data_IF_271235609883
#
_entry.id   IF_271235609883
#
_cell.length_a   1.000
_cell.length_b   1.000
_cell.length_c   1.000
_cell.angle_alpha   90.00
_cell.angle_beta   90.00
_cell.angle_gamma   90.00
#
_symmetry.space_group_name_H-M   'P 1'
#
loop_
_entity.id
_entity.type
_entity.pdbx_description
1 polymer ?
#
# COMPACT_ATOMS: atom_id res chain seq x y z
N UNK A 1 -9.94 -8.29 2.40
CA UNK A 1 -8.57 -8.59 1.70
C UNK A 1 -9.32 -10.50 1.74
N UNK A 2 -8.59 -10.75 0.38
CA UNK A 2 -9.02 -12.69 0.53
C UNK A 2 -7.34 -12.60 0.72
N UNK A 3 -7.61 -14.29 1.44
CA UNK A 3 -6.67 -14.56 2.31
C UNK A 3 -5.26 -15.26 1.31
N UNK A 4 -5.84 -15.80 0.16
CA UNK A 4 -4.95 -16.23 -0.98
C UNK A 4 -3.49 -15.06 -1.44
N UNK A 5 -4.45 -14.16 -1.76
CA UNK A 5 -3.70 -13.01 -2.59
C UNK A 5 -2.92 -12.34 -0.93
N UNK A 6 -3.27 -12.51 0.10
CA UNK A 6 -2.56 -11.97 1.10
C UNK A 6 -1.48 -13.13 1.23
N UNK A 7 -1.14 -14.21 1.31
CA UNK A 7 -0.30 -15.44 1.25
C UNK A 7 0.63 -14.77 0.05
N UNK A 8 0.37 -13.96 -0.75
CA UNK A 8 1.31 -13.66 -1.90
C UNK A 8 2.36 -12.22 -2.16
N UNK A 9 1.48 -11.66 -1.06
CA UNK A 9 1.68 -10.09 -0.90
C UNK A 9 2.25 -10.21 0.63
N UNK A 10 2.03 -10.84 1.28
CA UNK A 10 2.80 -10.50 2.81
C UNK A 10 4.29 -11.17 2.59
N UNK A 11 5.08 -12.32 1.81
CA UNK A 11 6.29 -12.02 1.49
C UNK A 11 7.01 -11.04 0.78
N UNK A 12 6.05 -10.24 0.10
CA UNK A 12 6.77 -9.00 -0.73
C UNK A 12 6.89 -7.83 -0.01
N UNK A 13 5.94 -8.01 1.44
CA UNK A 13 6.11 -6.65 2.14
C UNK A 13 7.45 -6.17 2.67
N UNK A 14 7.88 -5.54 2.36
CA UNK A 14 9.25 -5.42 3.21
C UNK A 14 9.36 -4.89 4.84
N UNK A 15 9.97 -5.97 5.63
CA UNK A 15 10.02 -5.94 6.83
C UNK A 15 10.10 -4.21 7.89
N UNK A 16 9.44 -4.37 7.95
CA UNK A 16 9.02 -2.58 8.98
C UNK A 16 10.20 -3.01 9.75
N UNK A 17 11.20 -2.58 9.91
CA UNK A 17 12.13 -2.31 10.85
C UNK A 17 11.55 -1.04 12.09
N UNK A 18 11.34 -1.44 13.52
CA UNK A 18 10.50 -0.22 14.04
C UNK A 18 11.88 0.54 14.45
N UNK A 19 11.68 1.70 14.69
CA UNK A 19 12.81 2.73 14.85
C UNK A 19 12.80 2.52 16.23
N UNK A 20 14.35 2.74 16.80
CA UNK A 20 14.34 2.34 18.50
C UNK A 20 14.29 3.34 19.09
N UNK A 21 13.63 4.25 18.70
CA UNK A 21 12.66 5.55 19.54
C UNK A 21 11.60 5.20 20.24
N UNK A 22 11.44 4.86 21.39
CA UNK A 22 10.78 4.14 22.44
C UNK A 22 9.36 4.99 22.67
N UNK A 23 8.43 3.93 21.80
CA UNK A 23 6.92 4.53 22.06
C UNK A 23 6.41 3.96 20.97
N UNK A 24 5.98 2.03 21.54
CA UNK A 24 6.00 0.94 21.03
C UNK A 24 4.23 1.27 20.59
N UNK A 25 3.07 2.33 19.71
CA UNK A 25 2.22 1.51 19.09
C UNK A 25 1.86 0.57 18.76
N UNK A 26 1.39 -0.31 19.07
CA UNK A 26 1.12 -1.91 18.18
C UNK A 26 1.86 -1.54 16.60
N UNK A 27 2.05 -2.97 16.28
CA UNK A 27 2.22 -2.60 14.97
C UNK A 27 0.63 -3.08 14.30
N UNK A 28 0.50 -1.89 13.83
CA UNK A 28 -1.12 -2.35 12.88
C UNK A 28 -0.61 -3.32 11.93
N UNK A 29 -1.61 -4.50 11.55
CA UNK A 29 -1.07 -5.62 10.87
C UNK A 29 -0.79 -5.00 9.33
N UNK A 30 -0.04 -5.36 8.86
CA UNK A 30 0.20 -5.27 7.29
C UNK A 30 -0.58 -5.59 7.00
N UNK A 31 -1.51 -6.33 6.64
CA UNK A 31 -2.77 -6.94 6.47
C UNK A 31 -3.67 -5.89 6.43
N UNK A 32 -3.95 -5.27 7.83
CA UNK A 32 -5.07 -3.89 7.45
C UNK A 32 -4.57 -2.80 6.90
N UNK A 33 -3.24 -2.51 7.41
CA UNK A 33 -2.64 -1.51 6.47
C UNK A 33 -2.78 -1.60 5.07
N UNK A 34 -2.60 -2.70 4.24
CA UNK A 34 -2.47 -3.53 2.92
C UNK A 34 -4.09 -2.94 1.96
N UNK A 35 -4.96 -3.78 2.63
CA UNK A 35 -6.32 -3.56 3.12
C UNK A 35 -7.02 -2.04 2.70
N UNK A 36 -6.57 -1.23 3.39
CA UNK A 36 -7.05 0.08 3.67
C UNK A 36 -6.43 0.82 2.32
N UNK A 37 -4.92 0.92 2.10
CA UNK A 37 -4.11 1.52 1.32
C UNK A 37 -4.75 0.98 0.07
N UNK A 38 -5.45 -0.20 -0.24
CA UNK A 38 -6.29 -1.05 -1.92
C UNK A 38 -7.22 -0.45 -1.80
N UNK A 39 -7.87 -0.37 -0.84
CA UNK A 39 -9.47 0.46 -0.97
C UNK A 39 -9.41 1.55 -1.56
N UNK A 40 -8.71 2.66 -0.80
CA UNK A 40 -8.58 3.57 -1.26
C UNK A 40 -7.98 4.10 -2.73
N UNK A 41 -6.94 3.16 -3.06
CA UNK A 41 -6.33 3.09 -4.43
C UNK A 41 -7.96 2.53 -5.80
N UNK A 42 -8.21 1.64 -5.28
CA UNK A 42 -9.61 0.53 -5.84
C UNK A 42 -10.81 1.99 -6.12
N UNK A 43 -11.31 2.43 -4.87
CA UNK A 43 -12.30 3.48 -5.10
C UNK A 43 -11.65 4.62 -5.30
N UNK A 44 -10.94 5.22 -5.88
CA UNK A 44 -10.42 6.82 -6.12
C UNK A 44 -10.94 7.70 -5.29
N UNK A 45 -11.26 6.95 -3.77
CA UNK A 45 -11.58 8.37 -2.99
C UNK A 45 -10.45 9.15 -2.65
N UNK A 46 -10.22 10.29 -1.63
CA UNK A 46 -8.96 10.58 -0.57
C UNK A 46 -8.90 10.12 0.34
N UNK A 47 -7.44 10.24 1.10
CA UNK A 47 -7.17 9.11 1.95
C UNK A 47 -8.17 9.67 3.27
N UNK A 48 -8.33 11.12 3.38
CA UNK A 48 -9.85 11.49 4.11
C UNK A 48 -10.69 10.89 4.71
N UNK A 49 -11.49 10.51 3.31
CA UNK A 49 -12.54 9.47 3.51
C UNK A 49 -12.47 7.82 3.53
N UNK A 50 -11.19 7.53 3.84
CA UNK A 50 -10.74 6.10 4.38
C UNK A 50 -11.54 5.99 5.98
N UNK A 51 -12.44 4.81 5.70
CA UNK A 51 -13.50 4.50 6.64
C UNK A 51 -12.68 4.21 8.52
N UNK A 52 -12.96 4.42 9.03
CA UNK A 52 -12.25 3.89 10.60
C UNK A 52 -12.52 2.22 10.91
N UNK A 53 -13.14 1.36 10.35
CA UNK A 53 -13.62 0.26 10.39
C UNK A 53 -12.26 -0.93 9.96
N UNK A 54 -11.57 0.00 9.27
CA UNK A 54 -9.93 -0.75 8.83
C UNK A 54 -9.26 -0.76 10.21
N UNK A 55 -9.29 -0.21 11.39
CA UNK A 55 -8.51 0.09 12.29
C UNK A 55 -7.30 0.74 11.63
N UNK A 56 -7.21 1.74 10.46
CA UNK A 56 -5.70 1.55 9.98
C UNK A 56 -5.84 3.40 9.99
N UNK A 57 -5.21 4.65 10.70
CA UNK A 57 -5.24 5.50 10.71
C UNK A 57 -4.34 6.16 8.89
N UNK A 58 -5.75 7.34 8.55
CA UNK A 58 -5.31 8.02 7.24
C UNK A 58 -3.36 8.37 7.43
N UNK A 59 -3.05 9.10 8.08
CA UNK A 59 -1.32 9.11 8.61
C UNK A 59 -0.52 8.09 8.74
N UNK A 60 -0.51 6.75 8.96
CA UNK A 60 -0.64 5.40 9.14
C UNK A 60 -0.38 4.89 7.87
N UNK A 61 -1.60 4.71 7.34
CA UNK A 61 -1.72 4.29 5.75
C UNK A 61 -1.21 5.05 4.72
N UNK A 62 -1.00 6.43 4.45
CA UNK A 62 0.24 6.82 3.85
C UNK A 62 1.42 6.92 4.21
N UNK A 63 1.70 6.69 5.55
CA UNK A 63 3.45 6.34 5.35
C UNK A 63 3.56 5.25 4.98
N UNK A 64 3.24 4.11 5.03
CA UNK A 64 3.35 2.84 4.76
C UNK A 64 2.86 2.79 3.55
N UNK A 65 1.95 3.05 2.57
CA UNK A 65 1.79 3.30 1.04
C UNK A 65 3.54 4.17 0.84
N UNK A 66 3.90 4.98 1.10
CA UNK A 66 4.82 5.62 0.47
C UNK A 66 5.84 4.85 1.10
N UNK A 67 6.02 3.76 1.59
CA UNK A 67 7.36 3.22 2.06
C UNK A 67 7.65 2.41 1.29
N UNK A 68 6.30 1.21 0.82
CA UNK A 68 6.31 0.53 0.41
C UNK A 68 6.36 1.16 -1.68
N UNK A 69 6.21 2.04 -1.71
CA UNK A 69 5.86 2.65 -2.81
C UNK A 69 7.26 2.50 -3.68
N UNK A 70 8.63 3.58 -2.52
CA UNK A 70 9.44 3.26 -2.61
C UNK A 70 10.56 2.36 -2.33
N UNK A 71 10.20 0.99 -1.57
CA UNK A 71 10.45 -0.39 -1.73
C UNK A 71 10.16 -1.21 -3.06
N UNK A 72 9.47 -0.52 -3.97
CA UNK A 72 8.96 -0.98 -5.27
C UNK A 72 8.17 -2.45 -4.95
N UNK A 73 7.45 -2.02 -3.81
CA UNK A 73 6.11 -3.35 -3.10
C UNK A 73 5.62 -3.55 -4.74
N UNK A 74 4.57 -2.70 -5.61
CA UNK A 74 3.60 -3.05 -6.69
C UNK A 74 4.36 -3.45 -7.64
N UNK A 75 5.71 -2.93 -8.00
CA UNK A 75 5.91 -4.19 -9.00
C UNK A 75 6.19 -5.61 -8.93
N UNK A 76 6.34 -5.70 -7.83
CA UNK A 76 6.81 -7.05 -7.49
C UNK A 76 5.45 -7.93 -7.03
N UNK A 77 4.55 -7.23 -6.23
CA UNK A 77 3.01 -8.20 -6.18
C UNK A 77 2.91 -8.50 -7.44
N UNK A 78 2.55 -7.01 -8.69
CA UNK A 78 2.25 -7.35 -10.09
C UNK A 78 2.78 -8.67 -10.58
N UNK A 79 4.25 -8.62 -10.93
CA UNK A 79 4.79 -9.87 -11.24
C UNK A 79 4.37 -11.09 -10.48
N UNK A 80 4.97 -11.88 -9.08
CA UNK A 80 3.99 -12.41 -8.42
C UNK A 80 2.73 -13.02 -8.34
N UNK A 81 1.76 -12.14 -8.91
CA UNK A 81 0.18 -12.21 -8.84
C UNK A 81 0.29 -12.90 -10.67
N UNK A 82 1.20 -12.33 -11.51
CA UNK A 82 0.82 -12.81 -12.98
C UNK A 82 1.83 -14.13 -12.75
N UNK A 83 2.73 -14.54 -12.08
CA UNK A 83 3.74 -15.79 -11.94
C UNK A 83 2.61 -16.86 -11.65
N UNK A 84 1.59 -16.79 -10.76
CA UNK A 84 0.50 -17.45 -10.26
C UNK A 84 -0.35 -18.03 -11.02
N UNK A 85 -0.53 -16.30 -12.22
CA UNK A 85 -1.76 -16.60 -12.47
C UNK A 85 -1.57 -17.63 -14.14
N UNK A 86 -0.10 -17.48 -14.36
CA UNK A 86 0.23 -18.95 -15.73
C UNK A 86 0.28 -19.98 -14.67
N UNK A 87 -0.13 -20.49 -13.63
CA UNK A 87 -0.09 -21.55 -13.10
C UNK A 87 -1.63 -22.15 -12.96
N UNK A 88 -2.21 -20.57 -12.57
CA UNK A 88 -3.59 -20.59 -12.53
C UNK A 88 -4.78 -19.59 -13.17
N UNK A 89 -5.08 -20.36 -14.06
CA UNK A 89 -6.08 -19.03 -15.16
C UNK A 89 -7.42 -18.71 -13.96
N UNK A 90 -7.33 -17.36 -13.31
CA UNK A 90 -8.23 -16.44 -12.61
C UNK A 90 -7.17 -14.64 -12.07
N UNK A 91 -7.28 -14.05 -12.75
CA UNK A 91 -7.74 -12.92 -11.55
C UNK A 91 -7.15 -11.37 -12.48
N UNK A 92 -8.41 -10.53 -12.57
CA UNK A 92 -8.81 -8.91 -13.38
C UNK A 92 -8.11 -7.78 -12.11
N UNK A 93 -8.30 -8.33 -10.76
CA UNK A 93 -8.04 -7.39 -9.51
C UNK A 93 -6.95 -6.94 -9.13
N UNK A 94 -5.93 -8.20 -9.21
CA UNK A 94 -4.63 -7.57 -9.05
C UNK A 94 -3.71 -6.71 -9.82
N UNK A 95 -4.17 -6.47 -11.15
CA UNK A 95 -3.95 -5.80 -12.06
C UNK A 95 -4.68 -4.57 -11.70
N UNK A 96 -5.83 -4.43 -11.79
CA UNK A 96 -6.31 -3.45 -11.53
C UNK A 96 -6.18 -2.45 -10.13
N UNK A 97 -5.58 -3.02 -8.83
CA UNK A 97 -4.84 -2.63 -8.08
C UNK A 97 -3.35 -1.76 -8.14
N UNK A 98 -2.58 -2.19 -9.06
CA UNK A 98 -0.93 -2.01 -9.31
C UNK A 98 -1.90 -1.19 -10.55
N UNK A 99 -2.71 -0.89 -11.25
CA UNK A 99 -2.81 0.37 -12.18
C UNK A 99 -3.37 0.98 -11.45
N UNK A 100 -4.00 1.37 -10.65
CA UNK A 100 -4.86 2.07 -10.02
C UNK A 100 -3.68 2.88 -8.65
N UNK A 101 -2.66 1.94 -7.96
CA UNK A 101 -1.61 2.34 -7.63
C UNK A 101 -0.91 3.42 -8.06
N UNK A 102 0.00 2.90 -9.69
CA UNK A 102 0.86 3.69 -10.32
C UNK A 102 0.02 5.07 -11.09
N UNK A 103 -1.51 5.27 -11.71
CA UNK A 103 -1.93 6.36 -11.60
C UNK A 103 -2.05 7.32 -10.42
N UNK A 104 -2.11 7.16 -9.12
CA UNK A 104 -1.94 7.68 -7.65
C UNK A 104 -0.46 8.18 -7.38
N UNK A 105 0.32 7.23 -7.36
CA UNK A 105 1.71 7.54 -7.53
C UNK A 105 2.14 8.36 -8.46
N UNK A 106 1.67 9.02 -9.64
CA UNK A 106 1.91 9.57 -11.04
C UNK A 106 1.56 10.96 -10.36
N UNK A 107 0.26 10.95 -9.77
CA UNK A 107 -0.74 12.09 -8.94
C UNK A 107 0.25 12.84 -7.63
N UNK A 108 0.93 11.86 -6.93
CA UNK A 108 1.13 12.21 -5.40
C UNK A 108 2.72 12.80 -5.95
N UNK A 109 3.40 12.84 -6.93
CA UNK A 109 4.89 13.00 -7.03
C UNK A 109 4.59 14.33 -8.17
N UNK A 110 3.75 14.82 -8.73
CA UNK A 110 3.18 15.97 -8.74
C UNK A 110 2.57 17.31 -7.82
N UNK A 111 2.36 16.33 -6.80
CA UNK A 111 1.54 17.35 -5.55
C UNK A 111 2.50 17.61 -4.16
N UNK A 112 3.95 17.87 -4.83
CA UNK A 112 4.93 18.20 -3.81
C UNK A 112 4.81 19.71 -3.68
N UNK A 113 4.55 20.40 -2.61
CA UNK A 113 4.75 21.88 -2.39
C UNK A 113 6.48 21.78 -2.23
N UNK A 114 6.81 23.04 -2.84
CA UNK A 114 8.33 23.29 -2.31
C UNK A 114 8.14 23.70 -0.93
N UNK A 115 8.69 23.45 -0.02
CA UNK A 115 8.73 23.79 1.50
C UNK A 115 10.23 24.61 1.66
N UNK A 116 9.89 26.10 1.13
CA UNK A 116 10.76 26.77 1.51
C UNK A 116 11.07 26.47 3.25
N UNK A 117 12.26 26.55 3.60
CA UNK A 117 12.75 27.06 4.56
C UNK A 117 13.64 28.05 4.29
N UNK A 118 12.93 29.34 4.64
CA UNK A 118 13.97 30.07 5.35
C UNK A 118 14.59 29.97 6.91
N UNK A 119 15.74 29.70 7.23
CA UNK A 119 16.21 30.37 8.70
C UNK A 119 16.39 31.65 8.60
#
# INVERSE_FOLDING_TARGET
MPDELWAIVEPLIPEFTPRWQGGGTVPVDDREVFTAIVYVLTSGHAWRHLPDEFGVSVPTAHRRFTAWTRAGLWPRVRHAVQDEHRAQAQVDWASTIVDAAKVRAKRGRADRPRSGRSW
#
